data_IF_110977514303
#
_entry.id   IF_110977514303
#
_cell.length_a   1.000
_cell.length_b   1.000
_cell.length_c   1.000
_cell.angle_alpha   90.00
_cell.angle_beta   90.00
_cell.angle_gamma   90.00
#
_symmetry.space_group_name_H-M   'P 1'
#
loop_
_entity.id
_entity.type
_entity.pdbx_description
1 polymer ?
#
# COMPACT_ATOMS: atom_id res chain seq x y z
N UNK A 1 0.84 17.61 29.20
CA UNK A 1 2.06 16.74 28.91
C UNK A 1 1.43 16.11 27.52
N UNK A 2 2.36 15.99 26.57
CA UNK A 2 1.85 15.85 25.27
C UNK A 2 1.56 14.17 24.99
N UNK A 3 0.60 13.81 24.35
CA UNK A 3 0.23 12.42 24.54
C UNK A 3 1.07 11.79 23.16
N UNK A 4 1.20 12.60 22.49
CA UNK A 4 1.96 12.97 21.17
C UNK A 4 2.82 11.49 20.79
N UNK A 5 3.67 10.92 21.33
CA UNK A 5 4.92 10.33 21.07
C UNK A 5 4.58 8.57 21.51
N UNK A 6 3.75 8.20 21.78
CA UNK A 6 3.06 6.69 21.82
C UNK A 6 2.68 6.30 20.66
N UNK A 7 2.06 6.59 19.92
CA UNK A 7 1.78 5.88 18.38
C UNK A 7 2.19 5.82 17.35
N UNK A 8 2.71 4.85 16.99
CA UNK A 8 3.07 4.19 16.21
C UNK A 8 2.56 3.26 15.01
N UNK A 9 2.63 3.43 13.75
CA UNK A 9 1.93 2.54 12.78
C UNK A 9 2.98 1.65 12.46
N UNK A 10 4.65 2.17 12.79
CA UNK A 10 5.40 0.84 12.33
C UNK A 10 5.61 -0.45 13.42
N UNK A 11 5.09 -0.48 14.50
CA UNK A 11 4.60 -1.30 15.30
C UNK A 11 3.31 -2.19 14.44
N UNK A 12 3.50 -3.31 14.27
CA UNK A 12 2.89 -4.39 13.45
C UNK A 12 2.15 -4.75 14.63
N UNK A 13 2.35 -4.92 16.00
CA UNK A 13 1.70 -5.93 17.05
C UNK A 13 0.08 -5.68 16.97
N UNK A 14 0.49 -3.70 16.92
CA UNK A 14 -0.83 -3.05 16.76
C UNK A 14 -2.16 -3.91 16.10
N UNK A 15 -1.75 -4.38 15.40
CA UNK A 15 -3.06 -5.01 14.42
C UNK A 15 -3.16 -6.14 14.33
N UNK A 16 -2.72 -6.84 15.37
CA UNK A 16 -2.34 -8.20 15.66
C UNK A 16 -4.30 -8.65 15.80
N UNK A 17 -4.78 -8.22 16.69
CA UNK A 17 -6.33 -8.00 17.27
C UNK A 17 -7.41 -6.94 15.94
N UNK A 18 -6.50 -6.95 14.81
CA UNK A 18 -7.48 -6.62 13.94
C UNK A 18 -7.29 -5.27 14.13
N UNK A 19 -8.08 -4.26 12.71
CA UNK A 19 -7.33 -3.07 12.94
C UNK A 19 -7.81 -2.23 13.52
N UNK A 20 -6.29 -1.48 13.75
CA UNK A 20 -6.28 -0.38 15.03
C UNK A 20 -7.53 0.90 15.14
N UNK A 21 -8.46 1.18 14.78
CA UNK A 21 -9.52 1.80 14.60
C UNK A 21 -9.37 3.14 15.51
N UNK A 22 -9.16 2.93 16.84
CA UNK A 22 -8.67 4.14 17.96
C UNK A 22 -7.78 4.94 17.40
N UNK A 23 -6.47 4.17 16.63
CA UNK A 23 -5.61 4.64 16.72
C UNK A 23 -5.53 5.34 15.05
N UNK A 24 -6.35 4.87 14.47
CA UNK A 24 -6.70 5.82 13.10
C UNK A 24 -7.13 7.05 13.34
N UNK A 25 -8.30 6.90 14.46
CA UNK A 25 -9.17 7.79 14.70
C UNK A 25 -8.41 9.44 15.31
N UNK A 26 -7.47 8.77 16.02
CA UNK A 26 -6.84 9.95 16.81
C UNK A 26 -5.93 10.68 15.92
N UNK A 27 -4.77 9.98 14.77
CA UNK A 27 -4.28 10.08 14.10
C UNK A 27 -5.23 11.14 12.51
N UNK A 28 -5.85 10.68 12.25
CA UNK A 28 -7.32 11.30 11.60
C UNK A 28 -7.10 12.83 12.47
N UNK A 29 -7.86 12.98 13.48
CA UNK A 29 -8.28 14.14 14.31
C UNK A 29 -7.23 14.81 14.51
N UNK A 30 -6.27 14.57 15.10
CA UNK A 30 -5.20 15.07 15.78
C UNK A 30 -3.71 15.19 15.23
N UNK A 31 -3.09 14.36 14.29
CA UNK A 31 -1.97 13.93 13.38
C UNK A 31 -2.54 13.54 11.96
N UNK A 32 -3.02 13.95 10.89
CA UNK A 32 -3.25 13.32 9.71
C UNK A 32 -2.10 12.84 9.51
N UNK A 33 -1.09 13.75 9.55
CA UNK A 33 0.48 13.43 8.48
C UNK A 33 1.51 13.58 9.35
N UNK A 34 1.21 12.08 9.62
CA UNK A 34 2.32 11.54 11.32
C UNK A 34 3.64 11.12 10.87
N UNK A 35 4.72 11.40 11.43
CA UNK A 35 6.13 10.51 11.14
C UNK A 35 5.84 9.85 12.29
N UNK A 36 6.07 8.43 11.25
CA UNK A 36 6.91 6.97 12.35
C UNK A 36 7.77 6.77 11.80
N UNK A 37 8.33 6.80 13.20
CA UNK A 37 9.95 6.03 13.55
C UNK A 37 10.17 4.81 13.29
N UNK A 38 10.60 3.98 12.52
CA UNK A 38 10.63 2.83 12.31
C UNK A 38 12.55 2.71 13.14
N UNK A 39 12.25 1.10 13.78
CA UNK A 39 13.20 0.26 14.65
C UNK A 39 14.48 -0.13 13.79
N UNK A 40 16.01 0.26 14.34
CA UNK A 40 16.71 0.16 13.50
C UNK A 40 16.92 -0.63 12.27
N UNK A 41 17.22 0.22 11.52
CA UNK A 41 17.72 -0.02 10.02
C UNK A 41 16.81 0.44 8.80
N UNK A 42 15.59 0.77 8.91
CA UNK A 42 14.97 1.71 8.22
C UNK A 42 14.89 3.01 8.75
N UNK A 43 14.79 3.95 7.65
CA UNK A 43 14.66 5.43 8.06
C UNK A 43 13.69 6.17 8.84
N UNK A 44 12.66 5.17 8.28
CA UNK A 44 10.88 5.50 8.73
C UNK A 44 10.22 6.36 7.69
N UNK A 45 9.14 6.57 7.88
CA UNK A 45 7.94 7.02 7.55
C UNK A 45 7.06 7.97 7.22
N UNK A 46 6.05 8.90 6.52
CA UNK A 46 5.33 9.25 6.51
C UNK A 46 4.11 8.82 6.55
N UNK A 47 3.07 8.31 7.80
CA UNK A 47 1.75 8.02 7.66
C UNK A 47 0.68 9.00 6.54
N UNK A 48 0.05 9.03 5.84
CA UNK A 48 -1.20 9.73 5.98
C UNK A 48 -2.57 9.08 5.78
N UNK A 49 -3.21 9.53 6.87
CA UNK A 49 -4.33 9.01 7.25
C UNK A 49 -5.81 9.56 6.84
N UNK A 50 -5.80 10.72 6.80
CA UNK A 50 -7.16 10.98 6.07
C UNK A 50 -7.40 10.81 4.07
N UNK A 51 -8.67 10.82 4.31
CA UNK A 51 -9.11 10.13 2.45
C UNK A 51 -8.34 10.95 1.86
N UNK A 52 -8.49 12.34 1.38
CA UNK A 52 -8.30 13.27 0.77
C UNK A 52 -7.08 13.57 0.66
N UNK A 53 -6.24 13.53 1.83
CA UNK A 53 -4.60 13.53 1.59
C UNK A 53 -4.17 12.10 0.86
N UNK A 54 -4.40 11.39 1.05
CA UNK A 54 -4.34 10.15 0.32
C UNK A 54 -4.82 9.79 -0.79
N UNK A 55 -5.92 10.62 -1.19
CA UNK A 55 -6.37 10.64 -2.80
C UNK A 55 -5.57 11.69 -3.40
N UNK A 56 -5.14 12.83 -2.70
CA UNK A 56 -4.24 14.10 -2.99
C UNK A 56 -2.66 13.53 -3.65
N UNK A 57 -2.05 12.60 -2.80
CA UNK A 57 -0.86 11.81 -2.80
C UNK A 57 -0.87 10.42 -3.86
N UNK A 58 -2.02 9.98 -3.98
CA UNK A 58 -2.00 9.12 -5.05
C UNK A 58 -2.32 9.36 -6.17
N UNK A 59 -2.53 10.60 -6.49
CA UNK A 59 -3.23 11.17 -7.85
C UNK A 59 -1.71 11.76 -8.34
N UNK A 60 -0.89 12.44 -7.47
CA UNK A 60 0.21 13.09 -7.93
C UNK A 60 1.63 12.46 -8.19
N UNK A 61 1.37 11.66 -9.07
CA UNK A 61 2.29 10.31 -9.15
C UNK A 61 3.72 10.84 -10.01
N UNK A 62 3.55 12.43 -9.92
CA UNK A 62 5.05 13.36 -10.87
C UNK A 62 5.82 13.43 -9.31
N UNK A 63 5.02 13.43 -8.47
CA UNK A 63 6.00 14.11 -6.48
C UNK A 63 6.04 12.99 -5.98
N UNK A 64 5.23 11.90 -6.06
CA UNK A 64 5.06 10.66 -5.56
C UNK A 64 5.31 9.21 -5.93
N UNK A 65 6.67 8.75 -6.13
CA UNK A 65 6.69 7.99 -7.42
C UNK A 65 6.67 6.51 -6.58
N UNK A 66 6.31 5.64 -7.17
CA UNK A 66 6.54 4.28 -6.20
C UNK A 66 7.70 3.19 -7.04
N UNK A 67 8.27 4.05 -8.08
CA UNK A 67 9.37 3.12 -8.69
C UNK A 67 10.26 3.40 -7.51
N UNK A 68 10.53 4.58 -6.95
CA UNK A 68 11.82 4.99 -6.04
C UNK A 68 11.90 4.55 -3.92
N UNK A 69 12.48 3.71 -4.15
CA UNK A 69 12.25 3.00 -2.64
C UNK A 69 11.09 2.02 -2.18
N UNK A 70 10.15 1.14 -3.62
CA UNK A 70 9.52 0.30 -3.91
C UNK A 70 7.86 1.10 -2.62
N UNK A 71 6.93 -0.06 -3.12
CA UNK A 71 5.47 0.70 -2.43
C UNK A 71 5.31 -0.47 -1.39
N UNK A 72 6.58 -0.99 -0.35
CA UNK A 72 6.20 -1.90 0.64
C UNK A 72 7.47 -0.84 1.83
N UNK A 73 6.97 -1.06 2.91
CA UNK A 73 8.03 -0.22 4.30
C UNK A 73 9.03 -1.61 4.11
N UNK A 74 9.62 -2.52 3.77
CA UNK A 74 11.02 -2.61 4.12
C UNK A 74 11.63 -1.77 2.99
N UNK A 75 12.85 -1.38 3.80
CA UNK A 75 13.91 -0.54 2.54
C UNK A 75 14.70 -1.60 2.15
N UNK A 76 14.92 -1.51 0.91
CA UNK A 76 15.45 -2.19 -0.27
C UNK A 76 16.69 -1.86 -0.82
N UNK A 77 17.86 -2.89 -1.17
CA UNK A 77 19.26 -1.97 -1.74
C UNK A 77 18.40 -2.29 -3.53
N UNK A 78 19.37 -0.98 -3.85
CA UNK A 78 19.74 -1.25 -5.43
C UNK A 78 19.47 -2.15 -6.48
N UNK A 79 19.95 -3.39 -6.31
CA UNK A 79 19.90 -4.67 -6.44
C UNK A 79 18.48 -5.62 -6.12
N UNK A 80 18.30 -5.62 -5.11
CA UNK A 80 16.75 -5.93 -4.54
C UNK A 80 15.40 -4.88 -5.28
N UNK A 81 15.60 -3.89 -5.43
CA UNK A 81 15.01 -2.91 -6.03
C UNK A 81 14.79 -3.23 -7.95
N UNK A 82 15.96 -3.87 -8.14
CA UNK A 82 15.81 -3.93 -9.18
C UNK A 82 14.90 -5.37 -9.74
N UNK A 83 15.69 -6.32 -9.08
CA UNK A 83 15.21 -7.85 -9.09
C UNK A 83 13.28 -7.90 -9.04
N UNK A 84 13.07 -7.32 -7.66
CA UNK A 84 11.72 -7.18 -7.19
C UNK A 84 10.90 -6.62 -8.11
N UNK A 85 11.17 -5.90 -9.07
CA UNK A 85 10.42 -4.60 -10.04
C UNK A 85 9.55 -5.77 -10.40
N UNK A 86 8.02 -5.22 -10.32
CA UNK A 86 6.88 -5.30 -10.99
C UNK A 86 6.41 -4.21 -11.46
N UNK A 87 5.05 -4.76 -12.04
CA UNK A 87 4.26 -3.41 -12.94
C UNK A 87 4.00 -2.05 -11.39
N UNK A 88 3.83 -2.83 -10.28
CA UNK A 88 3.99 -1.89 -9.27
C UNK A 88 4.56 -1.13 -8.83
N UNK A 89 6.25 -1.45 -8.93
CA UNK A 89 7.09 -0.66 -8.94
C UNK A 89 7.52 0.49 -10.45
N UNK A 90 6.87 0.67 -11.07
CA UNK A 90 6.91 1.40 -11.98
C UNK A 90 6.12 2.18 -12.31
N UNK A 91 7.00 3.56 -12.75
CA UNK A 91 5.99 5.05 -13.12
C UNK A 91 5.85 5.46 -14.48
N UNK A 92 4.86 6.76 -14.60
CA UNK A 92 5.04 7.16 -15.90
C UNK A 92 4.62 5.96 -17.46
N UNK A 93 5.20 6.42 -18.54
CA UNK A 93 5.39 5.61 -19.37
C UNK A 93 4.88 3.97 -19.54
N UNK A 94 6.29 3.49 -18.69
CA UNK A 94 6.45 2.15 -18.50
C UNK A 94 4.69 1.25 -17.75
N UNK A 95 4.67 2.08 -16.30
CA UNK A 95 3.63 1.57 -15.50
C UNK A 95 1.69 1.29 -16.45
N UNK A 96 1.99 2.45 -17.56
CA UNK A 96 1.21 2.66 -18.62
C UNK A 96 0.59 1.68 -19.63
N UNK A 97 2.44 1.15 -20.22
CA UNK A 97 2.40 -0.19 -20.97
C UNK A 97 2.31 -1.50 -20.53
N UNK A 98 2.76 -1.54 -19.70
CA UNK A 98 2.08 -2.66 -18.89
C UNK A 98 1.06 -2.36 -18.28
N UNK A 99 0.35 -1.94 -17.43
CA UNK A 99 -1.31 -1.88 -17.57
C UNK A 99 -1.98 -2.16 -18.15
N UNK A 100 -1.74 -1.06 -19.92
CA UNK A 100 -2.49 -1.80 -20.90
C UNK A 100 -2.20 -3.16 -21.73
N UNK A 101 -1.41 -3.95 -21.14
CA UNK A 101 -0.79 -5.31 -21.90
C UNK A 101 -1.97 -5.98 -21.03
N UNK A 102 -1.78 -5.79 -19.85
CA UNK A 102 -2.23 -6.89 -18.44
C UNK A 102 -4.36 -6.40 -18.28
N UNK A 103 -5.20 -4.92 -18.40
CA UNK A 103 -6.30 -4.95 -18.18
C UNK A 103 -7.10 -5.19 -18.69
N UNK A 104 -6.98 -6.17 -19.87
CA UNK A 104 -8.02 -7.05 -20.36
C UNK A 104 -8.32 -8.01 -20.19
N UNK A 105 -7.41 -8.96 -19.79
CA UNK A 105 -8.11 -9.80 -18.58
C UNK A 105 -9.00 -9.81 -16.92
N UNK A 106 -9.03 -8.36 -16.92
CA UNK A 106 -9.50 -8.19 -15.86
C UNK A 106 -11.03 -7.42 -15.79
N UNK A 107 -11.45 -7.25 -17.07
CA UNK A 107 -12.30 -7.14 -18.05
C UNK A 107 -13.96 -8.18 -17.15
N UNK A 108 -15.06 -7.11 -16.66
CA UNK A 108 -16.20 -7.99 -16.05
C UNK A 108 -16.34 -8.89 -16.82
N UNK A 109 -16.39 -9.04 -18.79
CA UNK A 109 -16.51 -10.19 -19.44
C UNK A 109 -15.76 -11.49 -19.16
N UNK A 110 -13.89 -10.79 -19.06
CA UNK A 110 -13.05 -11.77 -18.47
C UNK A 110 -12.92 -12.77 -17.48
N UNK A 111 -13.78 -12.04 -16.44
CA UNK A 111 -13.75 -12.21 -15.19
C UNK A 111 -14.94 -13.37 -14.81
N UNK A 112 -15.94 -12.75 -15.89
CA UNK A 112 -17.20 -14.02 -15.59
C UNK A 112 -16.71 -15.38 -16.24
N UNK A 113 -15.65 -15.89 -17.01
CA UNK A 113 -14.99 -16.29 -17.80
C UNK A 113 -14.58 -17.61 -16.39
N UNK A 114 -14.27 -17.02 -15.75
CA UNK A 114 -14.00 -17.84 -14.38
C UNK A 114 -15.42 -18.11 -13.46
N UNK A 115 -16.33 -17.73 -13.57
CA UNK A 115 -17.24 -17.84 -12.19
C UNK A 115 -17.68 -19.40 -11.91
N UNK A 116 -17.88 -19.80 -13.14
CA UNK A 116 -18.09 -21.77 -13.03
C UNK A 116 -17.05 -22.08 -12.03
N UNK A 117 -15.87 -22.02 -12.44
CA UNK A 117 -14.65 -22.97 -12.14
C UNK A 117 -14.59 -22.44 -10.56
N UNK A 118 -14.39 -21.00 -9.80
CA UNK A 118 -14.26 -20.50 -8.88
C UNK A 118 -15.48 -20.64 -7.77
N UNK A 119 -16.89 -21.13 -8.72
CA UNK A 119 -17.70 -21.54 -7.62
C UNK A 119 -17.65 -23.21 -7.10
N UNK A 120 -17.66 -24.08 -8.33
CA UNK A 120 -17.14 -25.00 -8.48
C UNK A 120 -15.82 -25.02 -6.91
N UNK A 121 -13.87 -24.47 -7.29
CA UNK A 121 -13.26 -24.90 -6.12
C UNK A 121 -13.83 -24.41 -4.82
N UNK A 122 -15.01 -23.22 -4.55
CA UNK A 122 -15.22 -22.90 -3.35
C UNK A 122 -16.06 -24.04 -2.98
N UNK A 123 -16.81 -24.35 -3.16
CA UNK A 123 -18.05 -25.80 -2.79
C UNK A 123 -16.99 -26.90 -2.63
N UNK A 124 -15.82 -27.10 -3.14
CA UNK A 124 -15.12 -28.46 -2.61
C UNK A 124 -14.17 -27.97 -1.34
N UNK A 125 -13.73 -27.09 -1.21
CA UNK A 125 -13.04 -26.73 -0.18
C UNK A 125 -13.29 -26.19 1.45
N UNK A 126 -14.47 -25.36 1.02
CA UNK A 126 -15.50 -25.07 2.40
C UNK A 126 -16.41 -26.43 2.93
#
# INVERSE_FOLDING_TARGET
>A
MSVKNDITLADLDLFEAGPPWATFDALRNEDPVHWDDEPDGNKGFWSVTRYHDIVEVLRDTETFSSERGAVNLEELDDEQLRVRKSMLETDGERHRALRKLMQGEFTPRALAGYETFLRGLTASTL
#
